data_IF_046664011881
#
_entry.id   IF_046664011881
#
_cell.length_a   1.000
_cell.length_b   1.000
_cell.length_c   1.000
_cell.angle_alpha   90.00
_cell.angle_beta   90.00
_cell.angle_gamma   90.00
#
_symmetry.space_group_name_H-M   'P 1'
#
loop_
_entity.id
_entity.type
_entity.pdbx_description
1 polymer ?
#
# COMPACT_ATOMS: atom_id res chain seq x y z
N UNK A 1 -31.03 24.16 53.25
CA UNK A 1 -30.22 24.77 52.30
C UNK A 1 -29.18 24.31 51.90
N UNK A 2 -28.59 23.51 51.08
CA UNK A 2 -27.70 22.71 50.71
C UNK A 2 -27.40 22.03 49.30
N UNK A 3 -27.04 23.14 48.36
CA UNK A 3 -26.84 22.46 47.12
C UNK A 3 -25.82 21.93 46.55
N UNK A 4 -25.40 21.25 46.14
CA UNK A 4 -24.35 20.20 45.80
C UNK A 4 -23.40 21.41 44.46
N UNK A 5 -22.73 21.25 44.61
CA UNK A 5 -21.67 21.99 43.29
C UNK A 5 -20.42 21.38 43.42
N UNK A 6 -20.49 20.53 42.59
CA UNK A 6 -19.20 19.68 42.72
C UNK A 6 -18.87 18.53 41.16
N UNK A 7 -19.91 18.61 40.28
CA UNK A 7 -19.43 18.15 39.06
C UNK A 7 -18.99 19.50 37.75
N UNK A 8 -19.28 20.65 37.88
CA UNK A 8 -18.75 21.16 37.07
C UNK A 8 -17.79 21.48 36.53
N UNK A 9 -16.73 22.00 37.73
CA UNK A 9 -15.77 22.47 37.99
C UNK A 9 -14.33 21.15 37.74
N UNK A 10 -15.08 19.93 37.47
CA UNK A 10 -13.77 19.01 36.95
C UNK A 10 -14.13 18.43 35.74
N UNK A 11 -15.18 18.73 34.97
CA UNK A 11 -15.65 18.26 33.14
C UNK A 11 -15.15 20.02 32.25
N UNK A 12 -15.16 21.01 32.94
CA UNK A 12 -14.58 22.28 32.84
C UNK A 12 -13.12 21.83 32.80
N UNK A 13 -12.42 21.78 33.34
CA UNK A 13 -10.80 21.32 33.54
C UNK A 13 -10.22 19.94 32.52
N UNK A 14 -11.58 19.07 32.71
CA UNK A 14 -10.56 18.25 31.32
C UNK A 14 -10.86 18.57 30.06
N UNK A 15 -12.20 19.62 30.13
CA UNK A 15 -12.34 20.35 28.36
C UNK A 15 -11.55 21.22 28.29
N UNK A 16 -10.52 21.80 29.25
CA UNK A 16 -9.71 22.56 28.61
C UNK A 16 -8.42 22.20 28.51
N UNK A 17 -8.21 21.14 29.14
CA UNK A 17 -6.80 20.21 28.60
C UNK A 17 -6.80 19.44 27.66
N UNK A 18 -7.50 19.26 27.17
CA UNK A 18 -7.85 18.64 25.49
C UNK A 18 -7.85 19.36 24.82
N UNK A 19 -8.78 20.76 25.04
CA UNK A 19 -8.63 21.56 23.83
C UNK A 19 -7.31 22.13 23.54
N UNK A 20 -5.92 22.14 24.80
CA UNK A 20 -5.17 22.83 24.90
C UNK A 20 -4.24 21.82 24.13
N UNK A 21 -4.20 20.66 24.12
CA UNK A 21 -3.00 19.39 23.52
C UNK A 21 -3.49 19.82 21.99
N UNK A 22 -4.49 19.29 21.37
CA UNK A 22 -4.71 19.74 20.10
C UNK A 22 -4.31 21.15 19.37
N UNK A 23 -4.35 21.75 20.17
CA UNK A 23 -3.79 23.09 19.41
C UNK A 23 -2.27 23.36 19.85
N UNK A 24 -1.74 22.87 20.98
CA UNK A 24 -0.03 22.98 21.29
C UNK A 24 0.41 22.95 19.84
N UNK A 25 1.70 23.63 19.96
CA UNK A 25 2.37 23.92 18.80
C UNK A 25 4.24 23.50 19.55
N UNK A 26 4.65 22.85 18.88
CA UNK A 26 6.06 23.01 19.37
C UNK A 26 6.85 24.29 19.56
N UNK A 27 7.73 24.19 20.49
CA UNK A 27 8.47 25.32 20.61
C UNK A 27 9.12 26.15 19.02
N UNK A 28 10.09 24.81 18.64
CA UNK A 28 10.91 25.17 17.44
C UNK A 28 10.14 23.96 16.63
N UNK A 29 9.71 24.10 15.08
CA UNK A 29 9.48 23.64 14.16
C UNK A 29 10.63 22.46 13.71
N UNK A 30 9.92 21.49 13.94
CA UNK A 30 10.92 20.19 13.57
C UNK A 30 10.73 20.13 12.00
N UNK A 31 11.92 19.48 11.63
CA UNK A 31 12.22 19.66 10.05
C UNK A 31 12.45 17.92 9.21
N UNK A 32 12.10 17.27 9.37
CA UNK A 32 13.15 15.94 8.60
C UNK A 32 13.41 16.42 6.98
N UNK A 33 14.45 16.06 7.03
CA UNK A 33 15.34 15.98 5.17
C UNK A 33 14.71 14.97 4.68
N UNK A 34 14.04 15.04 3.10
CA UNK A 34 13.02 14.14 2.70
C UNK A 34 13.81 14.30 1.10
N UNK A 35 13.57 13.45 0.36
CA UNK A 35 14.68 13.66 -1.01
C UNK A 35 13.81 13.77 -1.85
N UNK A 36 12.33 14.07 -1.66
CA UNK A 36 11.40 14.06 -2.46
C UNK A 36 10.51 15.12 -2.46
N UNK A 37 10.22 15.31 -1.33
CA UNK A 37 9.86 17.21 -0.74
C UNK A 37 10.57 18.03 -0.76
N UNK A 38 12.06 17.22 -0.21
CA UNK A 38 12.88 18.40 0.58
C UNK A 38 13.27 18.46 1.93
N UNK A 39 11.95 18.72 2.56
CA UNK A 39 11.95 19.11 3.77
C UNK A 39 10.24 18.84 4.36
N UNK A 40 10.35 17.72 5.52
CA UNK A 40 8.96 17.68 6.21
C UNK A 40 8.40 18.47 7.10
N UNK A 41 7.68 19.54 7.27
CA UNK A 41 7.43 20.11 8.73
C UNK A 41 6.73 20.25 9.40
N UNK A 42 7.07 19.35 10.62
CA UNK A 42 5.94 19.33 11.56
C UNK A 42 6.11 20.56 13.00
N UNK A 43 4.83 21.15 13.02
CA UNK A 43 4.19 21.92 14.10
C UNK A 43 4.03 21.93 15.09
N UNK A 44 2.96 21.10 15.20
CA UNK A 44 2.10 20.39 15.90
C UNK A 44 2.55 19.26 16.65
N UNK A 45 2.20 19.66 17.98
CA UNK A 45 2.73 18.16 19.38
C UNK A 45 2.31 16.73 19.11
N UNK A 46 0.93 16.97 18.78
CA UNK A 46 0.25 15.56 18.42
C UNK A 46 0.85 15.06 17.12
N UNK A 47 1.35 15.75 16.28
CA UNK A 47 1.85 14.98 15.39
C UNK A 47 3.31 14.44 15.58
N UNK A 48 4.32 15.35 15.96
CA UNK A 48 5.77 14.98 17.14
C UNK A 48 4.91 13.67 17.71
N UNK A 49 4.35 13.43 18.20
CA UNK A 49 4.53 12.62 19.59
C UNK A 49 3.80 11.13 18.59
N UNK A 50 2.85 11.20 17.66
CA UNK A 50 2.30 10.27 16.70
C UNK A 50 3.96 9.60 15.84
N UNK A 51 4.27 10.71 15.57
CA UNK A 51 5.31 9.46 14.64
C UNK A 51 5.99 9.09 16.03
N UNK A 52 6.97 9.93 16.83
CA UNK A 52 7.54 8.80 18.29
C UNK A 52 6.93 7.43 18.69
N UNK A 53 5.23 7.24 18.02
CA UNK A 53 4.73 5.98 18.83
C UNK A 53 5.91 4.52 18.45
N UNK A 54 5.42 3.28 19.04
CA UNK A 54 6.22 2.43 17.99
C UNK A 54 5.48 1.56 17.13
N UNK A 55 4.24 1.64 17.43
CA UNK A 55 3.46 1.39 16.07
C UNK A 55 4.00 2.12 14.96
N UNK A 56 3.86 3.90 14.64
CA UNK A 56 4.66 4.16 13.26
C UNK A 56 6.09 3.66 13.01
N UNK A 57 7.06 3.94 13.97
CA UNK A 57 8.22 3.24 14.16
C UNK A 57 8.27 2.15 13.74
N UNK A 58 7.53 1.01 13.68
CA UNK A 58 7.49 -0.19 12.64
C UNK A 58 7.94 0.19 11.20
N UNK A 59 7.00 1.34 10.75
CA UNK A 59 7.17 1.60 9.61
C UNK A 59 8.30 1.81 8.83
N UNK A 60 9.06 1.87 9.49
CA UNK A 60 10.66 2.17 8.77
C UNK A 60 11.42 0.71 8.72
N UNK A 61 10.66 -0.47 8.99
CA UNK A 61 10.90 -1.87 8.83
C UNK A 61 10.51 -2.71 7.08
N UNK A 62 9.67 -1.96 7.02
CA UNK A 62 8.71 -1.92 6.04
C UNK A 62 8.56 -1.42 4.80
N UNK A 63 8.98 -2.05 3.62
CA UNK A 63 9.21 -1.42 2.51
C UNK A 63 7.95 -1.06 1.79
N UNK A 64 7.95 0.08 1.23
CA UNK A 64 7.04 0.58 0.15
C UNK A 64 6.88 -0.46 -0.96
N UNK A 65 7.29 -1.18 -1.48
CA UNK A 65 7.31 -1.91 -2.61
C UNK A 65 7.67 -3.54 -2.75
N UNK A 66 7.86 -3.50 -1.37
CA UNK A 66 7.73 -5.06 -1.24
C UNK A 66 8.79 -5.76 -1.70
N UNK A 67 8.76 -6.38 -2.91
CA UNK A 67 10.08 -7.39 -3.64
C UNK A 67 10.65 -6.60 -4.73
N UNK A 68 10.22 -5.26 -4.87
CA UNK A 68 10.33 -4.79 -5.85
C UNK A 68 11.74 -4.32 -6.05
N UNK A 69 12.72 -4.03 -4.96
CA UNK A 69 14.19 -4.21 -4.57
C UNK A 69 15.05 -5.56 -5.46
N UNK A 70 14.05 -6.13 -5.67
CA UNK A 70 14.71 -7.22 -6.08
C UNK A 70 15.01 -7.01 -7.66
N UNK A 71 13.87 -6.30 -8.38
CA UNK A 71 14.09 -5.41 -9.47
C UNK A 71 15.12 -4.42 -9.71
N UNK A 72 14.29 -3.68 -8.94
CA UNK A 72 15.07 -2.34 -8.76
C UNK A 72 15.46 -1.60 -7.47
N UNK A 73 17.01 -2.05 -7.48
CA UNK A 73 17.68 -2.02 -6.20
C UNK A 73 17.92 -1.30 -5.77
N UNK A 74 17.75 0.26 -5.91
CA UNK A 74 17.32 1.27 -4.88
C UNK A 74 15.78 1.73 -4.61
N UNK A 75 14.85 1.42 -4.87
CA UNK A 75 13.42 0.57 -4.30
C UNK A 75 13.57 0.10 -3.09
N UNK A 76 13.88 0.53 -2.13
CA UNK A 76 14.77 0.26 -0.47
C UNK A 76 13.63 1.25 0.45
N UNK A 77 12.80 2.30 -0.18
CA UNK A 77 12.34 3.34 0.59
C UNK A 77 10.91 2.73 1.53
N UNK A 78 10.87 3.12 2.60
CA UNK A 78 9.93 2.13 4.01
C UNK A 78 8.98 3.22 3.49
N UNK A 79 7.92 2.67 4.21
CA UNK A 79 6.12 3.10 4.47
C UNK A 79 6.59 4.20 5.31
N UNK A 80 7.06 4.14 6.54
CA UNK A 80 7.57 5.75 7.12
C UNK A 80 8.02 6.52 6.26
N UNK A 81 8.70 6.65 5.40
CA UNK A 81 9.01 7.82 4.80
C UNK A 81 7.62 8.18 3.85
N UNK A 82 7.04 7.02 3.11
CA UNK A 82 5.92 7.77 2.54
C UNK A 82 4.49 7.97 3.61
N UNK A 83 4.16 7.68 4.40
CA UNK A 83 3.31 7.92 5.35
C UNK A 83 3.82 9.74 5.58
N UNK A 84 4.90 10.23 6.26
CA UNK A 84 5.52 11.38 6.63
C UNK A 84 5.50 12.20 5.07
N UNK A 85 5.69 11.96 3.93
CA UNK A 85 5.28 12.38 2.79
C UNK A 85 3.80 12.81 2.37
N UNK A 86 2.83 11.83 3.00
CA UNK A 86 1.72 12.29 2.84
C UNK A 86 0.83 12.99 4.11
N UNK A 87 1.60 13.09 4.61
CA UNK A 87 1.35 14.17 5.50
C UNK A 87 2.11 15.54 5.13
N UNK A 88 3.05 15.47 4.71
CA UNK A 88 3.57 16.57 4.54
C UNK A 88 2.60 17.50 2.82
N UNK A 89 1.88 16.45 2.53
CA UNK A 89 1.26 17.03 0.78
C UNK A 89 0.03 17.50 2.24
N UNK A 90 -0.70 16.77 2.42
CA UNK A 90 -1.96 17.22 2.83
C UNK A 90 -1.73 18.75 3.61
N UNK A 91 -0.21 18.58 4.80
CA UNK A 91 -0.06 19.86 5.32
C UNK A 91 0.12 21.02 4.30
N UNK A 92 0.40 21.05 3.13
CA UNK A 92 0.83 22.19 2.49
C UNK A 92 -0.85 22.28 1.57
N UNK A 93 -1.49 21.37 1.25
CA UNK A 93 -2.85 21.50 0.77
C UNK A 93 -3.94 22.54 2.48
N UNK A 94 -3.73 21.66 3.16
CA UNK A 94 -4.55 22.21 4.05
C UNK A 94 -4.29 23.79 4.76
N UNK A 95 -2.87 23.59 4.58
CA UNK A 95 -2.15 25.51 5.68
C UNK A 95 -2.25 26.33 4.20
N UNK A 96 -1.83 26.05 3.22
CA UNK A 96 -1.09 26.77 1.91
C UNK A 96 -2.30 27.21 1.40
N UNK A 97 -3.04 25.88 0.81
CA UNK A 97 -3.87 26.47 -0.31
C UNK A 97 -5.27 26.49 -0.25
N UNK A 98 -5.40 26.10 0.84
CA UNK A 98 -6.85 25.75 1.54
C UNK A 98 -7.24 26.66 2.77
N UNK A 99 -6.17 27.09 2.66
CA UNK A 99 -5.90 28.65 4.05
C UNK A 99 -7.11 29.50 3.38
N UNK A 100 -8.12 30.49 4.39
CA UNK A 100 -8.79 31.48 3.97
C UNK A 100 -9.90 31.24 2.71
N UNK A 101 -10.62 29.72 2.58
CA UNK A 101 -11.03 29.84 1.53
C UNK A 101 -12.49 29.46 2.61
N UNK A 102 -13.57 29.42 2.10
CA UNK A 102 -14.84 29.63 2.73
C UNK A 102 -15.36 27.90 2.50
N UNK A 103 -14.88 27.17 1.48
CA UNK A 103 -15.50 26.26 1.67
C UNK A 103 -14.22 24.55 2.17
N UNK A 104 -13.29 25.23 2.96
CA UNK A 104 -12.28 24.50 3.99
C UNK A 104 -12.70 25.08 5.43
N UNK A 105 -12.98 23.76 5.97
CA UNK A 105 -12.99 24.17 7.61
C UNK A 105 -12.10 23.81 7.98
N UNK A 106 -11.82 24.59 8.66
CA UNK A 106 -10.49 24.83 9.63
C UNK A 106 -10.72 23.59 10.83
N UNK A 107 -11.53 23.57 11.96
CA UNK A 107 -11.46 22.51 12.46
C UNK A 107 -11.32 20.85 12.26
N UNK A 108 -11.04 20.24 10.75
CA UNK A 108 -10.99 19.63 10.45
C UNK A 108 -9.21 19.44 9.59
N UNK A 109 -8.56 20.59 10.09
CA UNK A 109 -7.13 20.49 9.66
C UNK A 109 -6.43 19.13 10.66
N UNK A 110 -6.75 19.62 12.08
CA UNK A 110 -5.66 18.16 12.62
C UNK A 110 -5.97 16.96 12.30
N UNK A 111 -7.39 16.62 11.80
CA UNK A 111 -7.82 15.57 11.59
C UNK A 111 -7.42 14.96 10.11
N UNK A 112 -7.65 15.71 9.27
CA UNK A 112 -6.91 15.89 7.91
C UNK A 112 -5.30 15.12 8.29
N UNK A 113 -4.48 16.32 9.29
CA UNK A 113 -3.34 15.69 8.96
C UNK A 113 -2.39 14.26 9.87
N UNK A 114 -3.70 13.87 11.01
CA UNK A 114 -3.37 12.90 11.49
C UNK A 114 -4.10 11.45 10.82
N UNK A 115 -5.28 11.42 9.64
CA UNK A 115 -5.43 10.73 9.21
C UNK A 115 -4.52 10.22 7.92
N UNK A 116 -3.57 11.68 7.32
CA UNK A 116 -2.44 11.43 6.25
C UNK A 116 -1.67 11.08 6.92
N UNK A 117 -1.15 10.84 7.98
CA UNK A 117 -0.04 10.34 8.78
C UNK A 117 0.05 8.96 8.76
N UNK A 118 -1.30 8.61 9.71
CA UNK A 118 -1.39 7.36 9.86
C UNK A 118 -2.38 6.54 8.42
N UNK A 119 -2.91 6.42 7.53
CA UNK A 119 -3.29 5.75 7.13
C UNK A 119 -2.58 4.56 6.30
N UNK A 120 -1.17 4.53 6.38
CA UNK A 120 -0.66 3.11 6.09
C UNK A 120 -0.41 2.30 7.26
N UNK A 121 -0.60 2.42 8.33
CA UNK A 121 -0.38 1.90 9.59
C UNK A 121 -0.33 0.45 9.97
N UNK A 122 -1.72 0.15 9.25
CA UNK A 122 -2.09 -1.28 9.29
C UNK A 122 -1.31 -2.22 8.18
N UNK A 123 -0.01 -1.72 7.51
CA UNK A 123 0.34 -2.51 6.52
C UNK A 123 1.83 -3.58 7.18
N UNK A 124 1.36 -4.99 6.26
CA UNK A 124 2.46 -5.68 7.21
C UNK A 124 3.60 -5.85 6.30
N UNK A 125 4.91 -6.93 6.57
CA UNK A 125 5.61 -6.87 5.50
C UNK A 125 5.60 -7.74 4.33
N UNK A 126 5.93 -6.97 3.30
CA UNK A 126 5.41 -7.45 2.33
C UNK A 126 4.25 -7.02 1.77
N UNK A 127 3.53 -5.99 2.04
CA UNK A 127 1.99 -5.58 1.78
C UNK A 127 1.34 -6.66 1.41
N UNK A 128 0.60 -6.15 -0.02
CA UNK A 128 -0.25 -7.02 -0.58
C UNK A 128 0.11 -8.78 -0.97
N UNK A 129 1.02 -9.05 -1.01
CA UNK A 129 1.85 -10.64 -0.97
C UNK A 129 1.59 -11.25 0.08
N UNK A 130 1.50 -10.49 1.63
CA UNK A 130 1.59 -11.25 2.44
C UNK A 130 0.10 -11.13 2.90
N UNK A 131 -0.72 -10.16 2.73
CA UNK A 131 -2.48 -9.92 3.03
C UNK A 131 -3.27 -11.29 1.83
N UNK A 132 -2.62 -11.30 0.93
CA UNK A 132 -3.36 -12.68 0.20
C UNK A 132 -3.06 -13.97 0.41
N UNK A 133 -1.90 -13.96 1.52
CA UNK A 133 -1.94 -15.00 1.56
C UNK A 133 -2.43 -15.97 3.00
N UNK A 134 -2.42 -14.83 3.92
CA UNK A 134 -3.17 -14.75 5.12
C UNK A 134 -4.63 -14.34 5.57
N UNK A 135 -5.45 -13.54 3.94
CA UNK A 135 -6.37 -12.97 3.95
C UNK A 135 -6.87 -12.12 5.23
N UNK A 136 -5.43 -11.26 4.94
CA UNK A 136 -5.33 -9.80 5.99
C UNK A 136 -5.85 -8.71 5.06
N UNK A 137 -6.47 -7.86 5.87
CA UNK A 137 -6.90 -6.27 5.25
C UNK A 137 -6.01 -5.21 6.29
N UNK A 138 -5.23 -4.87 5.53
CA UNK A 138 -4.43 -3.66 5.91
C UNK A 138 -5.71 -2.27 6.47
N UNK A 139 -5.96 -1.79 6.44
CA UNK A 139 -7.00 -0.87 6.43
C UNK A 139 -7.85 -1.70 7.57
N UNK A 140 -8.85 -2.84 7.51
CA UNK A 140 -8.90 -3.32 8.77
C UNK A 140 -8.03 -2.74 9.84
N UNK A 141 -6.51 -3.45 9.85
CA UNK A 141 -5.52 -3.21 10.89
C UNK A 141 -4.97 -2.12 11.33
N UNK A 142 -4.67 -1.11 10.14
CA UNK A 142 -4.68 0.39 10.43
C UNK A 142 -5.87 0.65 11.82
N UNK A 143 -7.29 0.14 11.52
CA UNK A 143 -7.90 0.58 12.10
C UNK A 143 -7.87 -0.11 13.95
N UNK A 144 -7.75 -0.96 13.53
CA UNK A 144 -7.08 -2.00 14.82
C UNK A 144 -6.26 -1.49 15.39
N UNK A 145 -5.13 -0.82 15.18
CA UNK A 145 -3.90 0.05 15.73
C UNK A 145 -4.35 1.21 15.99
N UNK A 146 -5.75 1.92 15.42
CA UNK A 146 -5.91 3.56 15.74
C UNK A 146 -7.10 3.46 16.93
N UNK A 147 -7.79 2.07 17.21
CA UNK A 147 -8.74 1.87 18.27
C UNK A 147 -8.47 1.25 19.28
N UNK A 148 -7.26 0.42 19.25
CA UNK A 148 -7.05 -0.81 19.99
C UNK A 148 -6.01 0.21 21.24
N UNK A 149 -6.02 -0.95 22.11
CA UNK A 149 -4.71 -0.63 23.44
C UNK A 149 -3.32 -0.09 23.05
N UNK A 150 -3.34 0.62 21.81
CA UNK A 150 -1.56 1.27 21.32
C UNK A 150 -0.88 2.45 21.92
N UNK A 151 -0.25 2.76 21.35
CA UNK A 151 0.66 3.93 21.75
C UNK A 151 -0.52 5.23 20.52
N UNK A 152 -0.02 4.85 19.70
CA UNK A 152 -1.23 5.74 18.37
C UNK A 152 -2.68 6.34 19.14
N UNK A 153 -3.48 5.27 19.52
CA UNK A 153 -4.80 5.54 20.79
C UNK A 153 -4.78 6.71 21.55
N UNK A 154 -3.22 6.06 22.50
CA UNK A 154 -3.00 6.95 23.56
C UNK A 154 -2.83 8.53 23.71
N UNK A 155 -2.42 8.35 22.57
CA UNK A 155 -2.02 9.81 21.68
C UNK A 155 -3.09 10.46 21.04
N UNK A 156 -4.05 10.36 20.80
CA UNK A 156 -5.14 10.46 19.67
C UNK A 156 -6.30 10.74 21.04
N UNK A 157 -6.84 9.94 21.91
CA UNK A 157 -7.43 10.26 22.81
C UNK A 157 -7.20 11.24 23.53
N UNK A 158 -5.70 11.52 24.17
CA UNK A 158 -5.30 13.37 24.73
C UNK A 158 -6.13 13.94 24.47
N UNK A 159 -6.58 14.03 22.44
CA UNK A 159 -7.57 15.28 21.96
C UNK A 159 -8.74 15.42 22.74
N UNK A 160 -9.39 14.22 22.53
CA UNK A 160 -11.11 13.59 22.81
C UNK A 160 -11.19 12.18 22.55
N UNK A 161 -11.72 11.75 23.80
CA UNK A 161 -12.62 10.54 23.43
C UNK A 161 -12.70 10.09 22.14
N UNK A 162 -13.38 10.72 21.92
CA UNK A 162 -13.89 10.22 19.88
C UNK A 162 -13.12 10.43 18.84
N UNK A 163 -11.63 11.13 19.04
CA UNK A 163 -10.68 11.40 18.36
C UNK A 163 -10.35 10.26 17.63
N UNK A 164 -9.95 9.25 17.78
CA UNK A 164 -9.50 8.07 17.45
C UNK A 164 -10.20 7.31 16.38
N UNK A 165 -12.08 7.22 16.85
CA UNK A 165 -12.99 6.97 16.00
C UNK A 165 -13.10 8.00 14.58
N UNK A 166 -12.80 9.19 14.65
CA UNK A 166 -12.67 10.21 13.51
C UNK A 166 -11.53 10.00 12.84
N UNK A 167 -10.37 9.70 12.98
CA UNK A 167 -9.12 9.43 12.36
C UNK A 167 -9.87 8.23 11.67
N UNK A 168 -10.34 7.17 12.47
CA UNK A 168 -10.90 5.50 11.77
C UNK A 168 -11.67 5.47 10.29
N UNK A 169 -12.86 6.28 10.77
CA UNK A 169 -13.54 6.59 10.18
C UNK A 169 -13.18 7.57 8.56
N UNK A 170 -12.43 8.42 8.48
CA UNK A 170 -11.57 8.87 7.76
C UNK A 170 -10.85 8.05 6.51
N UNK A 171 -9.81 7.04 7.44
CA UNK A 171 -9.14 6.00 6.53
C UNK A 171 -10.02 5.05 5.69
N UNK A 172 -11.48 4.76 6.79
CA UNK A 172 -12.59 3.57 6.00
C UNK A 172 -13.11 4.32 5.31
N UNK A 173 -13.26 5.47 4.85
CA UNK A 173 -13.97 6.67 3.60
C UNK A 173 -15.61 6.57 4.57
N UNK A 174 -15.57 6.45 5.51
CA UNK A 174 -17.11 6.33 6.33
C UNK A 174 -17.17 7.61 6.95
N UNK A 175 -16.27 8.90 7.33
CA UNK A 175 -16.15 10.13 8.08
C UNK A 175 -17.35 10.95 7.03
N UNK A 176 -17.84 11.75 7.70
CA UNK A 176 -19.21 12.78 6.91
C UNK A 176 -18.61 13.87 5.95
N UNK A 177 -17.65 14.20 6.23
CA UNK A 177 -16.53 15.18 5.25
C UNK A 177 -16.11 14.51 4.32
N UNK A 178 -17.03 14.63 3.31
CA UNK A 178 -16.18 13.95 1.87
C UNK A 178 -15.12 14.47 1.57
N UNK A 179 -14.79 15.93 1.85
CA UNK A 179 -13.23 16.81 1.42
C UNK A 179 -12.19 16.07 2.03
N UNK A 180 -12.69 15.82 3.29
CA UNK A 180 -11.40 15.27 4.28
C UNK A 180 -10.77 13.98 3.97
N UNK A 181 -12.02 12.99 3.51
CA UNK A 181 -11.77 11.62 2.74
C UNK A 181 -10.69 12.12 1.69
N UNK A 182 -11.88 12.87 0.95
CA UNK A 182 -11.02 13.24 -0.53
C UNK A 182 -9.78 13.52 -0.74
N UNK A 183 -8.75 14.09 0.28
CA UNK A 183 -7.39 14.09 0.00
C UNK A 183 -6.68 13.08 0.45
N UNK A 184 -6.94 12.14 1.00
CA UNK A 184 -6.29 10.97 1.52
C UNK A 184 -6.71 9.52 0.86
N UNK A 185 -7.52 9.62 0.44
CA UNK A 185 -8.46 8.80 -0.67
C UNK A 185 -9.08 9.47 -2.05
N UNK A 186 -8.71 9.69 -2.96
CA UNK A 186 -9.95 9.73 -4.54
C UNK A 186 -8.59 9.05 -5.13
N UNK A 187 -8.81 10.38 -6.62
CA UNK A 187 -8.34 9.79 -7.83
C UNK A 187 -7.25 10.70 -7.61
N UNK A 188 -6.71 11.36 -7.25
CA UNK A 188 -5.58 12.74 -7.47
C UNK A 188 -5.31 13.20 -5.57
N UNK A 189 -5.72 12.25 -4.77
CA UNK A 189 -4.97 12.26 -3.36
C UNK A 189 -3.62 12.44 -2.89
N UNK A 190 -3.11 12.99 -1.79
CA UNK A 190 -2.07 12.96 -1.79
C UNK A 190 -1.40 11.73 -1.32
N UNK A 191 -1.94 10.59 -0.73
CA UNK A 191 -1.59 9.21 -1.09
C UNK A 191 -0.57 8.92 -2.79
N UNK A 192 -1.34 8.67 -3.52
CA UNK A 192 -0.87 8.57 -5.03
C UNK A 192 -0.03 9.57 -5.22
N UNK A 193 -0.41 11.08 -4.71
CA UNK A 193 0.71 12.38 -5.35
C UNK A 193 2.17 11.98 -4.82
N UNK A 194 2.44 11.32 -3.34
CA UNK A 194 3.71 10.94 -2.54
C UNK A 194 4.10 9.63 -3.46
N UNK A 195 3.82 8.41 -3.43
CA UNK A 195 4.15 7.34 -3.56
C UNK A 195 4.84 7.39 -5.44
N UNK A 196 3.44 8.28 -5.72
CA UNK A 196 4.25 8.18 -7.57
C UNK A 196 5.49 8.64 -7.90
N UNK A 197 5.72 9.82 -7.01
CA UNK A 197 6.75 10.51 -7.07
C UNK A 197 8.08 9.83 -6.21
N UNK A 198 7.52 9.44 -5.09
CA UNK A 198 8.62 8.75 -4.43
C UNK A 198 9.30 7.52 -5.28
N UNK A 199 8.37 6.43 -5.86
CA UNK A 199 8.47 5.51 -6.37
C UNK A 199 9.74 6.00 -7.15
N UNK A 200 8.94 6.60 -8.13
CA UNK A 200 10.06 7.26 -9.26
C UNK A 200 11.34 7.36 -8.90
N UNK A 201 11.31 8.29 -7.48
CA UNK A 201 12.55 8.74 -7.22
C UNK A 201 13.65 7.60 -7.03
N UNK A 202 13.16 6.50 -5.96
CA UNK A 202 13.79 5.23 -5.91
C UNK A 202 14.07 4.26 -6.75
N UNK A 203 13.33 3.87 -7.51
CA UNK A 203 13.28 2.96 -8.86
C UNK A 203 14.26 3.80 -9.48
N UNK A 204 14.53 5.02 -9.68
CA UNK A 204 15.05 5.83 -11.00
C UNK A 204 14.69 5.95 -12.05
N UNK A 205 13.46 5.72 -11.67
CA UNK A 205 12.46 6.20 -13.28
C UNK A 205 12.06 7.80 -13.58
N UNK A 206 12.18 8.13 -15.00
CA UNK A 206 12.04 9.39 -15.43
C UNK A 206 10.45 9.74 -15.05
N UNK A 207 9.81 8.44 -15.54
CA UNK A 207 7.86 8.75 -16.16
C UNK A 207 7.12 8.93 -15.46
N UNK A 208 7.75 8.99 -13.76
CA UNK A 208 7.10 8.93 -12.81
C UNK A 208 6.57 9.92 -12.34
N UNK A 209 7.24 11.17 -12.71
CA UNK A 209 7.88 12.55 -12.07
C UNK A 209 6.64 13.20 -13.36
N UNK A 210 6.04 14.07 -12.34
CA UNK A 210 4.67 15.47 -12.77
C UNK A 210 4.78 16.64 -11.92
N UNK A 211 4.16 17.83 -12.00
CA UNK A 211 4.54 18.85 -11.57
C UNK A 211 3.37 18.89 -10.25
N UNK A 212 3.62 18.52 -9.34
CA UNK A 212 3.01 18.48 -7.95
C UNK A 212 2.50 20.34 -7.84
N UNK A 213 3.85 21.54 -7.85
CA UNK A 213 3.39 22.53 -7.72
C UNK A 213 2.24 22.92 -8.35
N UNK A 214 2.59 22.78 -9.46
CA UNK A 214 1.11 23.46 -10.27
C UNK A 214 0.02 22.61 -9.87
N UNK A 215 0.06 21.61 -9.94
CA UNK A 215 -1.43 20.81 -9.42
C UNK A 215 -2.05 21.46 -7.97
N UNK A 216 -1.12 21.46 -7.13
CA UNK A 216 -1.18 22.40 -5.70
C UNK A 216 -1.93 23.45 -5.84
N UNK A 217 -1.51 24.63 -6.86
CA UNK A 217 -1.94 25.98 -6.85
C UNK A 217 -3.05 25.93 -7.27
N UNK A 218 -3.62 25.15 -8.39
CA UNK A 218 -4.81 25.13 -9.24
C UNK A 218 -6.35 24.17 -8.50
N UNK A 219 -5.89 23.39 -7.34
CA UNK A 219 -6.70 22.73 -6.15
C UNK A 219 -7.75 23.60 -5.19
N UNK A 220 -8.63 23.22 -5.47
CA UNK A 220 -9.64 24.13 -4.82
C UNK A 220 -10.45 23.36 -3.90
N UNK A 221 -11.34 23.59 -2.97
CA UNK A 221 -11.91 22.86 -1.66
C UNK A 221 -13.50 23.02 -2.40
N UNK A 222 -14.08 21.65 -2.92
CA UNK A 222 -16.21 21.76 -2.69
C UNK A 222 -16.30 20.56 -1.83
N UNK A 223 -17.67 21.19 -1.76
CA UNK A 223 -18.41 20.11 -0.60
C UNK A 223 -17.81 18.90 -0.45
N UNK A 224 -17.83 18.11 -1.63
CA UNK A 224 -17.91 16.66 -1.47
C UNK A 224 -16.28 16.04 -2.12
N UNK A 225 -15.70 17.17 -2.76
CA UNK A 225 -14.01 17.13 -2.52
C UNK A 225 -13.01 17.75 -3.19
N UNK A 226 -11.88 17.37 -3.17
CA UNK A 226 -10.66 18.62 -4.02
C UNK A 226 -10.77 18.75 -5.16
N UNK A 227 -10.99 19.51 -5.93
CA UNK A 227 -11.09 19.95 -7.58
C UNK A 227 -10.04 20.63 -8.34
N UNK A 228 -9.96 20.43 -9.15
CA UNK A 228 -8.59 21.17 -10.12
C UNK A 228 -8.95 21.98 -10.84
N UNK A 229 -8.67 23.44 -11.52
CA UNK A 229 -9.38 24.63 -11.90
C UNK A 229 -8.54 24.36 -13.17
N UNK A 230 -9.88 24.12 -14.80
CA UNK A 230 -9.20 23.87 -16.19
C UNK A 230 -8.41 24.05 -16.22
N UNK A 231 -7.59 25.56 -15.76
CA UNK A 231 -5.98 26.13 -16.16
C UNK A 231 -5.24 25.06 -15.76
N UNK A 232 -5.52 23.92 -14.84
CA UNK A 232 -4.37 23.23 -14.42
C UNK A 232 -4.59 22.09 -15.26
N UNK A 233 -5.71 21.53 -16.21
CA UNK A 233 -5.72 20.66 -16.72
C UNK A 233 -4.54 19.44 -17.37
N UNK A 234 -3.57 20.27 -17.66
CA UNK A 234 -2.26 19.44 -18.16
C UNK A 234 -2.19 18.95 -17.04
N UNK A 235 -1.36 19.49 -16.22
CA UNK A 235 -0.73 19.11 -15.21
C UNK A 235 -1.39 17.93 -14.51
N UNK A 236 -2.68 17.72 -14.66
CA UNK A 236 -3.20 16.57 -14.50
C UNK A 236 -3.43 15.53 -15.54
N UNK A 237 -2.99 15.61 -16.79
CA UNK A 237 -3.06 14.58 -17.97
C UNK A 237 -1.49 14.50 -17.69
N UNK A 238 -0.33 15.09 -17.45
CA UNK A 238 0.65 14.19 -16.75
C UNK A 238 0.72 13.72 -15.62
N UNK A 239 0.25 13.98 -14.42
CA UNK A 239 -0.34 12.78 -13.65
C UNK A 239 -0.61 11.67 -13.79
N UNK A 240 -2.04 11.47 -14.53
CA UNK A 240 -2.15 10.61 -15.25
C UNK A 240 -1.32 9.73 -15.81
N UNK A 241 -1.24 10.47 -16.86
CA UNK A 241 0.47 9.67 -17.45
C UNK A 241 1.45 8.79 -16.82
N UNK A 242 1.39 9.68 -15.67
CA UNK A 242 2.42 9.30 -15.33
C UNK A 242 2.34 8.07 -13.71
N UNK A 243 1.42 8.17 -13.56
CA UNK A 243 0.39 6.74 -12.87
C UNK A 243 0.39 5.72 -13.98
N UNK A 244 -0.26 5.84 -15.02
CA UNK A 244 -0.37 4.99 -16.19
C UNK A 244 0.99 4.35 -16.50
N UNK A 245 2.58 4.89 -16.71
CA UNK A 245 3.58 4.49 -16.65
C UNK A 245 4.16 3.90 -15.54
N UNK A 246 3.84 4.35 -14.28
CA UNK A 246 4.65 3.49 -12.71
C UNK A 246 3.73 1.93 -12.94
N UNK A 247 2.66 1.75 -13.57
CA UNK A 247 2.23 0.85 -13.26
C UNK A 247 2.51 -0.52 -13.87
N UNK A 248 2.82 -0.27 -15.20
CA UNK A 248 3.19 -0.84 -16.31
C UNK A 248 4.77 -1.63 -16.03
N UNK A 249 5.69 -0.42 -15.84
CA UNK A 249 6.88 -0.58 -15.59
C UNK A 249 7.46 -0.86 -14.25
N UNK A 250 6.61 -0.35 -13.60
CA UNK A 250 7.05 -1.11 -11.93
C UNK A 250 6.61 -1.51 -11.23
N UNK A 251 4.92 -1.64 -11.06
CA UNK A 251 4.23 -2.38 -10.18
C UNK A 251 4.08 -3.73 -10.78
N UNK A 252 4.19 -3.31 -11.63
CA UNK A 252 3.49 -4.96 -12.63
C UNK A 252 4.90 -5.35 -13.99
N UNK A 253 6.04 -5.50 -13.05
CA UNK A 253 7.33 -5.95 -13.94
C UNK A 253 7.52 -7.64 -13.85
N UNK A 254 7.49 -8.37 -14.34
CA UNK A 254 6.88 -9.60 -14.36
C UNK A 254 8.42 -9.95 -13.42
N UNK A 255 9.38 -9.52 -13.59
CA UNK A 255 10.66 -9.69 -12.47
C UNK A 255 10.02 -9.73 -11.20
N UNK A 256 9.46 -8.28 -10.37
CA UNK A 256 9.05 -8.09 -9.50
C UNK A 256 7.92 -9.24 -9.26
N UNK A 257 6.72 -9.17 -9.82
CA UNK A 257 5.74 -9.93 -9.61
C UNK A 257 6.53 -11.86 -9.31
N UNK A 258 7.38 -12.08 -9.97
CA UNK A 258 8.05 -13.84 -9.92
C UNK A 258 8.56 -13.70 -8.66
N UNK A 259 9.04 -13.09 -8.03
CA UNK A 259 9.96 -12.72 -6.66
C UNK A 259 8.73 -12.75 -5.84
N UNK A 260 7.35 -12.22 -5.73
CA UNK A 260 6.26 -12.40 -5.01
C UNK A 260 5.36 -13.44 -5.08
N UNK A 261 5.59 -14.29 -6.33
CA UNK A 261 5.16 -15.26 -6.67
C UNK A 261 5.94 -16.72 -5.41
N UNK A 262 7.20 -16.44 -5.57
CA UNK A 262 8.02 -16.95 -4.86
C UNK A 262 7.76 -16.70 -3.32
N UNK A 263 7.73 -15.92 -2.99
CA UNK A 263 7.29 -15.32 -1.64
C UNK A 263 6.08 -15.85 -1.53
N UNK A 264 4.80 -15.68 -1.59
CA UNK A 264 3.72 -16.69 -1.65
C UNK A 264 4.11 -17.77 -1.25
N UNK A 265 4.47 -18.30 -2.05
CA UNK A 265 4.68 -19.87 -2.14
C UNK A 265 5.47 -20.69 -0.96
N UNK A 266 6.78 -19.75 -0.77
CA UNK A 266 7.17 -20.01 0.19
C UNK A 266 6.20 -19.99 1.75
N UNK A 267 5.47 -18.85 1.97
CA UNK A 267 4.49 -18.84 3.03
C UNK A 267 3.40 -20.19 3.26
N UNK A 268 3.21 -20.37 1.57
CA UNK A 268 1.81 -21.14 1.84
C UNK A 268 2.90 -23.06 1.60
N UNK A 269 4.00 -22.93 1.72
CA UNK A 269 4.65 -24.25 2.01
C UNK A 269 4.60 -23.90 3.70
N UNK A 270 5.14 -23.33 3.96
CA UNK A 270 5.45 -22.85 5.47
C UNK A 270 4.02 -23.46 6.39
N UNK A 271 2.74 -23.05 5.80
CA UNK A 271 1.48 -22.81 6.29
C UNK A 271 0.71 -24.65 6.03
N UNK A 272 1.41 -25.43 5.12
CA UNK A 272 0.95 -26.53 4.61
C UNK A 272 1.74 -27.45 5.34
N UNK A 273 3.53 -27.61 5.77
CA UNK A 273 4.24 -28.21 6.67
C UNK A 273 3.64 -27.79 8.20
N UNK A 274 3.07 -26.89 8.64
CA UNK A 274 2.59 -26.31 9.87
C UNK A 274 1.07 -27.36 10.26
N UNK A 275 1.13 -27.51 9.11
CA UNK A 275 -1.01 -28.38 8.92
C UNK A 275 -0.90 -29.61 9.26
N UNK A 276 0.62 -30.28 8.65
CA UNK A 276 0.95 -31.70 8.73
C UNK A 276 1.13 -32.32 9.86
N UNK A 277 2.26 -31.25 10.75
CA UNK A 277 3.20 -31.35 11.77
C UNK A 277 3.95 -31.44 11.84
N UNK A 278 4.51 -30.94 10.74
CA UNK A 278 6.50 -30.71 10.54
C UNK A 278 6.72 -30.77 11.43
N UNK A 279 8.16 -30.67 12.05
CA UNK A 279 8.88 -30.26 12.82
C UNK A 279 9.82 -29.16 12.34
N UNK A 280 9.07 -28.27 12.64
CA UNK A 280 10.72 -27.03 12.01
C UNK A 280 11.99 -27.26 12.68
N UNK A 281 13.20 -27.34 11.96
CA UNK A 281 14.40 -26.75 12.85
C UNK A 281 14.39 -25.80 13.43
N UNK A 282 13.75 -24.73 13.42
CA UNK A 282 13.42 -23.33 14.20
C UNK A 282 11.88 -23.48 14.26
N UNK A 283 11.38 -23.47 15.59
CA UNK A 283 9.99 -22.94 15.39
C UNK A 283 9.03 -21.43 14.63
N UNK A 284 8.71 -21.76 13.52
CA UNK A 284 8.07 -20.19 13.16
C UNK A 284 7.10 -19.35 14.46
N UNK A 285 7.55 -19.27 15.02
CA UNK A 285 6.26 -18.85 16.84
C UNK A 285 5.75 -17.42 15.88
N UNK A 286 6.38 -16.57 15.19
CA UNK A 286 5.33 -15.32 14.63
C UNK A 286 4.61 -15.76 13.54
N UNK A 287 4.56 -17.11 13.42
CA UNK A 287 3.16 -17.51 12.16
C UNK A 287 2.44 -18.09 12.38
N UNK A 288 2.51 -18.28 13.62
CA UNK A 288 1.69 -19.48 14.17
C UNK A 288 -0.12 -18.82 14.80
N UNK A 289 -0.06 -18.11 14.86
CA UNK A 289 -1.24 -16.86 14.89
C UNK A 289 -1.74 -16.88 13.48
N UNK A 290 -0.95 -16.79 11.96
CA UNK A 290 -1.35 -16.48 10.95
C UNK A 290 -1.64 -18.26 10.40
N UNK A 291 -0.67 -19.19 10.52
CA UNK A 291 -1.18 -20.33 10.33
C UNK A 291 -2.60 -20.73 10.63
N UNK A 292 -3.03 -20.44 12.22
CA UNK A 292 -3.79 -20.93 12.72
C UNK A 292 -5.04 -19.86 12.42
N UNK A 293 -4.90 -18.81 11.29
CA UNK A 293 -6.19 -17.64 11.34
C UNK A 293 -6.71 -17.31 12.47
N UNK A 294 -5.85 -16.86 13.50
CA UNK A 294 -6.49 -16.16 14.89
C UNK A 294 -5.63 -15.56 14.97
N UNK A 295 -4.98 -14.46 14.16
CA UNK A 295 -4.09 -13.39 14.16
C UNK A 295 -4.90 -12.20 15.12
N UNK A 296 -3.64 -12.16 16.09
CA UNK A 296 -4.12 -10.92 17.15
C UNK A 296 -3.25 -10.17 16.91
N UNK A 297 -3.68 -8.54 16.91
CA UNK A 297 -3.10 -7.48 16.97
C UNK A 297 -1.77 -7.12 17.18
N UNK A 298 -1.11 -7.85 18.90
CA UNK A 298 0.04 -8.06 19.47
C UNK A 298 0.71 -8.89 18.28
N UNK A 299 0.36 -9.83 17.95
CA UNK A 299 1.14 -10.85 16.70
C UNK A 299 1.22 -10.13 15.56
N UNK A 300 0.32 -9.30 15.17
CA UNK A 300 0.51 -8.85 13.54
C UNK A 300 1.66 -7.30 13.95
N UNK A 301 1.94 -6.75 15.15
CA UNK A 301 2.64 -5.68 15.44
C UNK A 301 4.07 -6.05 15.78
N UNK A 302 4.78 -7.50 15.79
CA UNK A 302 5.71 -7.94 15.47
C UNK A 302 6.68 -8.80 14.54
N UNK A 303 5.85 -8.27 13.17
CA UNK A 303 5.71 -8.64 12.21
C UNK A 303 6.63 -7.72 11.26
N UNK A 304 7.75 -7.50 10.87
CA UNK A 304 8.15 -6.80 9.76
C UNK A 304 9.30 -7.73 9.00
N UNK A 305 9.74 -7.13 7.72
CA UNK A 305 10.72 -7.90 6.60
C UNK A 305 11.48 -7.89 7.59
N UNK A 306 12.54 -8.71 8.27
CA UNK A 306 13.73 -9.10 9.11
C UNK A 306 13.02 -10.12 9.83
N UNK A 307 11.77 -10.06 10.23
CA UNK A 307 11.14 -10.94 10.74
C UNK A 307 11.21 -12.55 9.80
N UNK A 308 10.49 -12.40 8.68
CA UNK A 308 10.43 -12.99 7.82
C UNK A 308 11.81 -13.32 7.02
N UNK A 309 12.14 -12.46 6.36
CA UNK A 309 13.90 -12.71 6.16
C UNK A 309 14.83 -13.52 6.92
N UNK A 310 14.63 -13.13 8.19
CA UNK A 310 15.18 -14.47 9.49
C UNK A 310 15.04 -15.72 9.11
N UNK A 311 13.42 -15.63 9.09
CA UNK A 311 12.90 -17.81 8.65
C UNK A 311 13.12 -17.92 7.54
N UNK A 312 13.18 -17.35 6.24
CA UNK A 312 13.81 -17.93 5.03
C UNK A 312 15.15 -18.28 5.03
N UNK A 313 15.81 -17.16 5.80
CA UNK A 313 16.84 -17.93 6.19
C UNK A 313 17.03 -19.03 6.78
N UNK A 314 16.35 -20.00 7.82
CA UNK A 314 16.64 -20.78 8.30
C UNK A 314 15.70 -21.50 7.09
N UNK A 315 14.67 -21.33 6.56
CA UNK A 315 14.55 -22.50 5.65
C UNK A 315 14.85 -23.12 4.35
N UNK A 316 16.15 -22.10 4.29
CA UNK A 316 17.35 -22.87 3.25
C UNK A 316 17.72 -24.21 3.95
N UNK A 317 18.04 -24.31 5.09
CA UNK A 317 18.36 -25.30 5.95
C UNK A 317 17.24 -26.69 6.22
N UNK A 318 15.82 -26.46 5.86
CA UNK A 318 15.42 -27.53 6.15
C UNK A 318 15.04 -28.56 5.52
N UNK A 319 14.94 -30.03 5.98
CA UNK A 319 14.74 -31.25 5.41
C UNK A 319 13.44 -30.45 4.08
N UNK A 320 12.92 -30.40 3.93
CA UNK A 320 11.30 -30.09 2.90
C UNK A 320 12.07 -29.83 1.67
N UNK A 321 12.11 -30.23 0.79
CA UNK A 321 13.04 -29.67 -0.58
C UNK A 321 12.50 -28.73 -1.36
N UNK A 322 11.17 -28.29 -0.96
CA UNK A 322 9.97 -27.18 -1.54
C UNK A 322 10.42 -25.93 -0.87
N UNK A 323 10.20 -25.97 0.43
CA UNK A 323 10.63 -24.88 1.18
C UNK A 323 12.22 -24.41 1.40
N UNK A 324 12.87 -25.41 1.27
CA UNK A 324 14.37 -24.86 1.04
C UNK A 324 14.44 -24.10 -0.22
N UNK A 325 14.40 -25.17 -1.23
CA UNK A 325 14.55 -24.53 -2.63
C UNK A 325 13.85 -23.09 -2.49
N UNK A 326 12.53 -22.78 -2.20
CA UNK A 326 11.90 -21.48 -2.93
C UNK A 326 12.62 -20.13 -1.72
N UNK A 327 12.95 -21.34 -0.76
CA UNK A 327 13.86 -19.75 0.49
C UNK A 327 15.11 -19.50 0.00
N UNK A 328 15.70 -20.72 -0.62
CA UNK A 328 17.28 -20.40 -1.47
C UNK A 328 16.75 -19.48 -2.55
N UNK A 329 16.07 -19.27 -3.18
CA UNK A 329 15.44 -18.63 -4.19
C UNK A 329 15.20 -16.73 -4.25
N UNK A 330 14.49 -17.36 -3.15
CA UNK A 330 14.14 -16.10 -2.84
C UNK A 330 15.78 -15.06 -2.09
N UNK A 331 16.04 -15.92 -1.13
CA UNK A 331 17.25 -15.02 -0.78
C UNK A 331 18.68 -14.63 -1.51
N UNK A 332 18.40 -15.63 -2.57
CA UNK A 332 19.70 -15.81 -3.66
C UNK A 332 19.31 -15.24 -4.80
N UNK A 333 18.02 -14.35 -4.96
CA UNK A 333 17.48 -13.81 -6.18
C UNK A 333 17.64 -14.74 -7.32
N UNK A 334 17.54 -16.09 -7.21
CA UNK A 334 17.27 -17.29 -8.43
C UNK A 334 15.49 -17.05 -8.61
N UNK A 335 15.10 -16.11 -9.08
CA UNK A 335 13.92 -15.99 -9.62
C UNK A 335 12.99 -16.97 -10.32
N UNK A 336 11.43 -17.08 -10.38
CA UNK A 336 11.11 -18.03 -11.49
C UNK A 336 11.14 -17.00 -12.82
N UNK A 337 11.27 -17.87 -14.06
CA UNK A 337 10.67 -17.23 -15.33
C UNK A 337 9.54 -16.96 -15.65
N UNK A 338 9.12 -16.52 -16.70
CA UNK A 338 8.01 -16.33 -17.03
C UNK A 338 7.52 -16.62 -18.40
N UNK A 339 6.31 -16.93 -18.78
CA UNK A 339 5.78 -16.67 -20.40
C UNK A 339 4.68 -15.95 -20.60
N UNK A 340 4.32 -15.17 -21.53
CA UNK A 340 2.86 -14.56 -21.99
C UNK A 340 1.86 -16.12 -21.54
N UNK A 341 0.66 -15.90 -20.75
CA UNK A 341 -0.42 -17.14 -20.75
C UNK A 341 -1.55 -16.06 -20.60
N UNK A 342 -3.02 -16.57 -21.50
CA UNK A 342 -3.88 -16.13 -21.48
C UNK A 342 -4.60 -17.05 -20.66
N UNK A 343 -5.34 -17.55 -19.13
CA UNK A 343 -6.11 -18.83 -18.74
C UNK A 343 -7.01 -19.25 -19.12
N UNK A 344 -8.05 -17.82 -20.05
CA UNK A 344 -9.32 -18.03 -20.35
C UNK A 344 -8.73 -18.84 -21.91
N UNK A 345 -7.76 -18.68 -22.58
CA UNK A 345 -7.95 -19.22 -23.85
C UNK A 345 -6.82 -20.66 -23.94
N UNK A 346 -6.20 -20.43 -22.78
CA UNK A 346 -4.96 -21.66 -22.96
C UNK A 346 -5.01 -23.07 -21.72
N UNK A 347 -6.41 -22.85 -21.21
CA UNK A 347 -6.38 -23.81 -20.24
C UNK A 347 -5.85 -25.12 -20.19
N UNK A 348 -6.33 -25.90 -21.61
CA UNK A 348 -5.81 -27.02 -21.51
C UNK A 348 -4.29 -27.60 -22.06
N UNK A 349 -3.57 -25.86 -22.27
CA UNK A 349 -2.27 -25.91 -22.14
C UNK A 349 -1.77 -25.95 -20.87
N UNK A 350 -2.69 -25.61 -19.80
CA UNK A 350 -1.84 -25.45 -18.55
C UNK A 350 -2.09 -26.64 -18.10
N UNK A 351 -3.64 -27.66 -18.16
CA UNK A 351 -3.70 -28.91 -17.38
C UNK A 351 -2.85 -29.99 -18.02
N UNK A 352 -2.01 -29.90 -19.24
CA UNK A 352 -0.92 -30.42 -20.12
C UNK A 352 0.18 -30.19 -19.22
N UNK A 353 0.92 -29.16 -18.88
CA UNK A 353 1.69 -28.35 -18.10
C UNK A 353 1.83 -28.88 -16.98
N UNK A 354 0.79 -28.52 -15.79
CA UNK A 354 0.40 -29.55 -14.52
C UNK A 354 1.02 -31.06 -14.78
N UNK A 355 0.12 -31.80 -15.68
CA UNK A 355 0.55 -32.87 -15.50
C UNK A 355 1.98 -33.20 -15.91
N UNK A 356 2.44 -32.89 -16.81
CA UNK A 356 4.18 -32.74 -17.21
C UNK A 356 4.96 -32.25 -16.25
N UNK A 357 4.78 -31.37 -15.45
CA UNK A 357 5.48 -30.86 -14.18
C UNK A 357 5.65 -32.26 -13.38
N UNK A 358 4.24 -32.47 -12.43
CA UNK A 358 4.28 -33.78 -12.06
C UNK A 358 4.90 -35.48 -12.46
N UNK A 359 4.99 -35.53 -13.90
CA UNK A 359 5.78 -36.01 -14.36
C UNK A 359 7.52 -36.41 -14.50
N UNK A 360 7.32 -35.07 -14.33
CA UNK A 360 8.99 -34.54 -14.05
C UNK A 360 9.64 -34.37 -12.67
N UNK A 361 8.78 -34.80 -11.95
CA UNK A 361 8.80 -34.81 -10.41
C UNK A 361 9.04 -33.11 -9.36
N UNK A 362 8.07 -32.45 -10.29
CA UNK A 362 8.47 -30.69 -10.23
C UNK A 362 6.81 -30.66 -9.79
N UNK A 363 6.74 -30.35 -8.51
CA UNK A 363 4.87 -29.75 -7.96
C UNK A 363 5.17 -28.60 -8.75
N UNK A 364 3.45 -28.72 -9.39
CA UNK A 364 3.04 -27.44 -10.16
C UNK A 364 2.18 -26.56 -9.55
N UNK A 365 2.30 -26.81 -8.02
CA UNK A 365 1.87 -26.70 -7.14
C UNK A 365 2.24 -25.16 -6.22
N UNK A 366 3.76 -25.53 -6.60
CA UNK A 366 4.56 -24.50 -5.82
C UNK A 366 5.48 -23.78 -7.51
N UNK A 367 5.75 -24.30 -8.09
CA UNK A 367 6.44 -24.03 -9.36
C UNK A 367 5.80 -23.94 -10.59
N UNK A 368 4.56 -23.77 -10.81
CA UNK A 368 3.62 -23.40 -11.64
C UNK A 368 2.74 -22.59 -11.57
N UNK A 369 3.21 -21.32 -11.75
CA UNK A 369 1.63 -20.06 -11.31
C UNK A 369 1.49 -19.27 -12.34
N UNK A 370 0.29 -19.33 -12.61
CA UNK A 370 -0.42 -18.52 -12.57
C UNK A 370 -0.59 -16.84 -11.79
N UNK A 371 0.13 -16.02 -12.22
CA UNK A 371 -0.52 -15.03 -12.05
C UNK A 371 -1.09 -13.76 -13.03
N UNK A 372 -1.94 -12.85 -12.57
CA UNK A 372 -2.81 -12.16 -13.29
C UNK A 372 -2.63 -10.72 -12.80
N UNK A 373 -1.96 -9.39 -13.29
CA UNK A 373 -1.89 -8.02 -13.01
C UNK A 373 -3.21 -7.08 -13.85
N UNK A 374 -4.01 -6.68 -13.18
CA UNK A 374 -4.98 -5.44 -14.02
C UNK A 374 -5.14 -4.48 -12.99
N UNK A 375 -4.86 -3.61 -13.70
CA UNK A 375 -5.05 -1.60 -13.28
C UNK A 375 -6.13 -0.96 -14.40
N UNK A 376 -6.37 -0.29 -13.48
CA UNK A 376 -7.25 0.45 -14.59
C UNK A 376 -6.93 2.10 -14.52
N UNK A 377 -5.91 2.75 -14.96
CA UNK A 377 -5.36 4.06 -14.55
C UNK A 377 -5.89 4.91 -14.64
N UNK A 378 -7.24 5.37 -15.06
CA UNK A 378 -8.06 6.20 -14.11
C UNK A 378 -9.61 5.31 -14.55
N UNK A 379 -10.42 5.24 -13.20
CA UNK A 379 -11.42 4.56 -13.21
C UNK A 379 -12.14 5.60 -12.58
N UNK A 380 -13.75 5.75 -12.86
CA UNK A 380 -14.44 6.33 -12.27
C UNK A 380 -15.77 5.70 -12.21
N UNK A 381 -17.01 5.84 -11.63
CA UNK A 381 -18.03 5.50 -11.79
C UNK A 381 -18.81 4.99 -13.06
N UNK A 382 -18.79 3.74 -13.19
CA UNK A 382 -19.85 3.54 -14.83
C UNK A 382 -20.92 2.80 -13.53
N UNK A 383 -22.06 2.90 -14.89
CA UNK A 383 -23.21 2.26 -14.43
C UNK A 383 -22.67 0.74 -14.13
N UNK A 384 -22.77 -0.09 -12.96
CA UNK A 384 -23.04 -1.37 -13.16
C UNK A 384 -21.72 -2.30 -12.24
N UNK A 385 -20.30 -1.19 -11.93
CA UNK A 385 -19.48 -1.33 -11.18
C UNK A 385 -19.64 -1.20 -9.33
N UNK A 386 -18.75 -2.08 -9.16
CA UNK A 386 -19.04 -2.27 -7.31
C UNK A 386 -18.56 -1.10 -6.51
N UNK A 387 -17.03 -0.36 -7.03
CA UNK A 387 -16.68 0.68 -6.41
C UNK A 387 -16.79 2.19 -6.75
N UNK A 388 -18.14 2.53 -5.87
CA UNK A 388 -17.86 4.16 -6.19
C UNK A 388 -16.61 5.31 -6.20
N UNK A 389 -15.42 5.36 -7.56
CA UNK A 389 -14.95 6.52 -6.89
C UNK A 389 -15.14 7.24 -7.57
N UNK A 390 -14.94 9.19 -7.31
CA UNK A 390 -15.34 9.87 -7.74
C UNK A 390 -14.13 10.92 -8.50
N UNK A 391 -14.50 10.58 -10.06
CA UNK A 391 -13.63 11.05 -10.91
C UNK A 391 -13.33 12.56 -10.66
N UNK A 392 -12.15 12.75 -11.24
CA UNK A 392 -11.15 14.46 -11.16
C UNK A 392 -11.89 15.28 -11.88
N UNK A 393 -12.82 16.17 -11.02
CA UNK A 393 -13.21 17.23 -11.69
C UNK A 393 -12.82 18.85 -12.03
N UNK A 394 -12.81 19.17 -13.46
CA UNK A 394 -12.36 20.58 -13.36
C UNK A 394 -13.00 21.83 -13.35
N UNK A 395 -12.52 22.22 -12.39
CA UNK A 395 -13.34 23.57 -12.39
C UNK A 395 -13.33 24.49 -13.09
N UNK A 396 -14.47 25.11 -13.99
CA UNK A 396 -14.48 25.91 -15.26
C UNK A 396 -14.28 27.58 -15.22
N UNK A 397 -14.17 28.31 -15.94
CA UNK A 397 -14.40 29.76 -15.68
C UNK A 397 -15.89 30.07 -14.85
N UNK A 398 -16.54 29.76 -15.36
CA UNK A 398 -18.30 29.65 -14.96
C UNK A 398 -18.55 29.10 -13.59
N UNK A 399 -17.61 28.13 -13.61
CA UNK A 399 -17.79 27.45 -11.71
C UNK A 399 -18.57 26.55 -12.00
N UNK A 400 -18.73 25.99 -13.22
CA UNK A 400 -19.32 24.32 -13.47
C UNK A 400 -18.31 23.71 -13.39
N UNK A 401 -18.56 22.01 -12.30
CA UNK A 401 -17.73 21.03 -12.90
C UNK A 401 -17.81 20.87 -14.10
N UNK A 402 -16.58 20.04 -14.95
CA UNK A 402 -16.70 18.92 -15.48
C UNK A 402 -15.80 17.90 -15.43
N UNK A 403 -16.19 16.88 -15.58
CA UNK A 403 -15.21 15.31 -15.06
C UNK A 403 -14.13 15.45 -16.14
N UNK A 404 -12.94 15.25 -16.14
CA UNK A 404 -11.38 15.57 -16.65
C UNK A 404 -11.44 14.56 -17.97
N UNK A 405 -11.94 13.39 -18.16
CA UNK A 405 -11.94 12.62 -19.35
C UNK A 405 -13.12 13.15 -20.45
N UNK A 406 -14.12 13.99 -19.89
CA UNK A 406 -14.64 14.77 -21.53
C UNK A 406 -13.93 16.28 -21.63
N UNK A 407 -13.03 16.23 -20.87
CA UNK A 407 -12.01 17.70 -21.50
C UNK A 407 -10.72 17.70 -22.05
N UNK A 408 -10.35 16.37 -21.46
CA UNK A 408 -9.23 15.69 -21.94
C UNK A 408 -8.97 14.26 -22.95
N UNK A 409 -8.29 14.94 -24.42
CA UNK A 409 -8.70 13.54 -25.03
C UNK A 409 -7.60 12.56 -24.86
N UNK A 410 -6.47 12.96 -23.99
CA UNK A 410 -5.29 11.79 -23.68
C UNK A 410 -5.91 11.19 -22.88
N UNK A 411 -6.46 11.66 -21.50
CA UNK A 411 -6.97 11.02 -20.49
C UNK A 411 -8.39 9.83 -21.20
N UNK A 412 -9.42 10.71 -21.93
CA UNK A 412 -9.80 9.47 -22.64
C UNK A 412 -9.55 7.89 -23.20
N UNK A 413 -8.05 8.46 -23.81
CA UNK A 413 -7.83 7.53 -24.63
C UNK A 413 -7.48 6.57 -23.57
N UNK A 414 -7.46 6.67 -22.44
CA UNK A 414 -6.82 5.55 -21.56
C UNK A 414 -8.16 5.19 -20.50
N UNK A 415 -8.80 5.87 -20.16
CA UNK A 415 -9.76 6.35 -19.71
C UNK A 415 -11.18 4.58 -19.17
N UNK A 416 -11.04 3.72 -18.30
CA UNK A 416 -11.49 2.52 -18.15
C UNK A 416 -10.98 1.49 -19.34
N UNK A 417 -10.27 1.40 -20.01
CA UNK A 417 -9.03 0.11 -20.47
C UNK A 417 -8.90 -0.56 -19.29
N UNK A 418 -9.21 -1.07 -19.09
CA UNK A 418 -9.07 -2.51 -18.10
C UNK A 418 -7.89 -3.06 -19.11
N UNK A 419 -6.39 -2.95 -18.38
CA UNK A 419 -5.92 -3.92 -19.60
C UNK A 419 -5.16 -5.15 -18.31
N UNK A 420 -5.03 -5.91 -18.65
CA UNK A 420 -4.72 -7.57 -17.60
C UNK A 420 -3.64 -7.54 -18.48
N UNK A 421 -2.56 -8.24 -17.44
CA UNK A 421 -1.51 -9.12 -17.92
C UNK A 421 -1.65 -10.36 -17.12
N UNK A 422 -1.17 -11.72 -18.56
CA UNK A 422 -1.53 -12.92 -17.37
C UNK A 422 -0.21 -13.64 -17.66
N UNK A 423 0.50 -13.89 -16.59
CA UNK A 423 1.49 -14.93 -16.73
C UNK A 423 1.77 -15.84 -16.22
N UNK A 424 2.94 -16.86 -16.65
CA UNK A 424 2.83 -18.06 -16.02
C UNK A 424 3.94 -18.33 -15.70
N UNK A 425 4.36 -18.38 -14.31
CA UNK A 425 5.96 -18.32 -14.21
C UNK A 425 6.66 -19.71 -13.55
N UNK A 426 7.49 -20.03 -13.59
CA UNK A 426 8.27 -21.77 -13.51
C UNK A 426 9.96 -21.50 -13.38
N UNK A 427 10.40 -22.28 -12.81
CA UNK A 427 11.57 -22.35 -12.29
C UNK A 427 12.06 -22.98 -13.51
N UNK A 428 13.10 -22.07 -14.83
CA UNK A 428 13.54 -22.31 -15.61
C UNK A 428 14.84 -23.26 -15.42
N UNK A 429 15.83 -23.34 -14.30
CA UNK A 429 17.10 -23.96 -13.81
C UNK A 429 16.55 -25.51 -13.87
N UNK A 430 15.82 -25.74 -13.24
CA UNK A 430 15.12 -27.05 -13.30
C UNK A 430 14.46 -27.66 -14.42
N UNK A 431 13.71 -26.88 -15.04
CA UNK A 431 13.84 -27.69 -16.84
C UNK A 431 15.03 -27.64 -17.30
N UNK A 432 16.17 -26.83 -17.15
CA UNK A 432 17.07 -26.66 -18.07
C UNK A 432 18.22 -28.31 -17.40
N UNK A 433 17.90 -28.50 -16.59
CA UNK A 433 18.77 -29.56 -15.77
C UNK A 433 18.12 -30.81 -16.05
N UNK A 434 18.79 -31.88 -17.82
CA UNK A 434 18.59 -32.82 -18.11
C UNK A 434 19.06 -34.24 -16.94
N UNK A 435 19.91 -34.00 -15.94
CA UNK A 435 20.28 -35.05 -15.22
C UNK A 435 18.76 -35.99 -14.43
N UNK A 436 17.57 -35.44 -14.53
CA UNK A 436 16.71 -36.04 -14.35
C UNK A 436 15.53 -35.75 -15.32
N UNK A 437 14.53 -37.25 -15.94
CA UNK A 437 13.44 -36.82 -16.56
C UNK A 437 13.39 -36.35 -17.96
N UNK A 438 14.54 -36.01 -18.56
CA UNK A 438 14.89 -35.63 -19.97
C UNK A 438 14.04 -35.13 -20.67
N UNK A 439 13.33 -36.42 -21.39
CA UNK A 439 12.47 -36.59 -21.93
C UNK A 439 11.06 -35.72 -21.90
N UNK A 440 10.88 -35.47 -20.43
CA UNK A 440 9.21 -34.58 -19.84
C UNK A 440 9.47 -32.87 -20.31
N UNK A 441 11.22 -33.07 -19.56
CA UNK A 441 11.73 -31.84 -19.48
C UNK A 441 11.37 -31.33 -21.03
N UNK A 442 12.10 -32.19 -21.68
CA UNK A 442 11.94 -31.09 -22.83
C UNK A 442 10.99 -30.72 -23.54
N UNK A 443 9.56 -31.82 -23.53
CA UNK A 443 8.30 -31.22 -23.73
C UNK A 443 7.92 -30.22 -22.94
N UNK A 444 7.94 -29.95 -21.76
CA UNK A 444 7.99 -29.18 -21.46
C UNK A 444 8.47 -27.68 -21.98
N UNK A 445 9.72 -28.01 -21.95
CA UNK A 445 10.45 -26.82 -22.72
C UNK A 445 10.08 -26.82 -24.14
N UNK A 446 9.50 -27.27 -24.68
CA UNK A 446 8.78 -27.04 -26.13
C UNK A 446 6.97 -26.20 -26.05
N UNK A 447 6.61 -26.58 -25.36
CA UNK A 447 5.10 -26.21 -24.65
C UNK A 447 5.58 -24.45 -24.19
N UNK A 448 6.54 -24.11 -23.62
CA UNK A 448 6.94 -22.65 -23.10
C UNK A 448 8.03 -22.41 -23.53
N UNK A 449 8.56 -22.68 -25.15
CA UNK A 449 9.25 -22.15 -26.06
C UNK A 449 10.56 -21.38 -25.70
N UNK A 450 11.06 -22.37 -24.51
CA UNK A 450 12.05 -22.36 -24.04
C UNK A 450 13.62 -22.76 -24.76
#
# INVERSE_FOLDING_TARGET
MGKTRYNGDMLIREEDNEMDYARQKLKEEKVFKDPVHRYIHVKDQVIWDLIGTKEFQRLRRIKQLGTTYLTFHGAEHSRFNHSLGVYEIIRRIVDDVFDGRPEWNEDERLLSLCAALLHDLGHGPFSHSFEKVFHLDHEEFTQEIILGNTEINKVLSKIHKSFPKKVAEVIAKTYENKLVVSLISSQIDADRMDYLQRDAYFTGVSYGHFDMERILRVMRPREDQAVIKYSGMHAVEDYIMSRYQMYWQIYFHPVTRSAEVILTKILHRAKDLYKTGYKFKQDPIHFYSLFEEKVTLEDYLKLDEAVILFYFQIWQEEEDPILKDLSERFMNRNLFKYAEFDPAKEYKKHSELEALFKKAGIDPEYYLVVDSSSDLPYDFYRPGEEEERLPIHLLMKNNELRELSRESAVVDAISGKRRTDHKLYYPADLLMDDSTKRATKKQIRTILEL
#
